data_IF_258568634233
#
_entry.id   IF_258568634233
#
_cell.length_a   1.000
_cell.length_b   1.000
_cell.length_c   1.000
_cell.angle_alpha   90.00
_cell.angle_beta   90.00
_cell.angle_gamma   90.00
#
_symmetry.space_group_name_H-M   'P 1'
#
loop_
_entity.id
_entity.type
_entity.pdbx_description
1 polymer ?
#
# COMPACT_ATOMS: atom_id res chain seq x y z
N UNK A 1 -36.56 -19.87 -30.77
CA UNK A 1 -35.85 -20.93 -29.81
C UNK A 1 -34.19 -20.51 -29.95
N UNK A 2 -33.48 -20.61 -28.92
CA UNK A 2 -31.59 -20.64 -28.96
C UNK A 2 -31.58 -22.00 -29.54
N UNK A 3 -30.58 -21.76 -30.56
CA UNK A 3 -29.38 -22.86 -31.00
C UNK A 3 -29.27 -23.92 -29.95
N UNK A 4 -29.23 -24.93 -30.19
CA UNK A 4 -28.55 -26.57 -29.37
C UNK A 4 -26.55 -25.62 -29.21
N UNK A 5 -26.54 -24.90 -29.97
CA UNK A 5 -24.96 -24.58 -30.32
C UNK A 5 -24.20 -23.68 -29.17
N UNK A 6 -25.64 -22.42 -28.89
CA UNK A 6 -25.66 -21.55 -28.09
C UNK A 6 -25.53 -22.13 -26.71
N UNK A 7 -26.41 -23.28 -26.26
CA UNK A 7 -26.22 -23.72 -24.74
C UNK A 7 -24.43 -24.35 -24.70
N UNK A 8 -23.99 -24.86 -25.55
CA UNK A 8 -22.43 -25.51 -25.64
C UNK A 8 -21.32 -24.23 -25.23
N UNK A 9 -21.56 -22.91 -26.49
CA UNK A 9 -21.32 -22.17 -25.49
C UNK A 9 -20.91 -21.91 -24.37
N UNK A 10 -21.96 -21.63 -24.03
CA UNK A 10 -22.51 -21.10 -22.82
C UNK A 10 -22.04 -22.16 -21.71
N UNK A 11 -22.37 -23.24 -21.29
CA UNK A 11 -21.38 -23.95 -20.74
C UNK A 11 -19.97 -23.91 -20.70
N UNK A 12 -19.01 -24.01 -21.89
CA UNK A 12 -17.85 -23.91 -21.90
C UNK A 12 -17.50 -22.48 -21.35
N UNK A 13 -18.13 -21.86 -21.39
CA UNK A 13 -18.16 -20.43 -20.91
C UNK A 13 -17.91 -20.42 -19.23
N UNK A 14 -18.80 -20.91 -18.98
CA UNK A 14 -18.92 -21.63 -17.32
C UNK A 14 -18.10 -22.12 -16.61
N UNK A 15 -17.61 -22.91 -17.58
CA UNK A 15 -16.52 -24.09 -17.33
C UNK A 15 -15.26 -23.06 -16.95
N UNK A 16 -14.85 -22.73 -18.24
CA UNK A 16 -13.34 -21.59 -18.44
C UNK A 16 -13.66 -20.35 -16.93
N UNK A 17 -14.97 -19.95 -16.96
CA UNK A 17 -14.80 -18.78 -15.59
C UNK A 17 -14.31 -19.56 -14.14
N UNK A 18 -14.36 -20.97 -13.67
CA UNK A 18 -14.47 -22.04 -13.09
C UNK A 18 -13.13 -22.38 -12.47
N UNK A 19 -12.37 -22.61 -13.66
CA UNK A 19 -10.94 -22.69 -14.01
C UNK A 19 -10.15 -21.86 -13.73
N UNK A 20 -10.27 -20.65 -14.36
CA UNK A 20 -9.72 -19.35 -14.16
C UNK A 20 -9.85 -18.97 -13.16
N UNK A 21 -10.94 -18.93 -11.79
CA UNK A 21 -11.12 -18.61 -10.89
C UNK A 21 -10.48 -19.39 -9.86
N UNK A 22 -10.04 -20.73 -10.22
CA UNK A 22 -9.21 -21.31 -9.07
C UNK A 22 -7.80 -21.10 -9.79
N UNK A 23 -7.16 -21.43 -10.94
CA UNK A 23 -6.14 -20.64 -10.83
C UNK A 23 -5.71 -19.14 -10.50
N UNK A 24 -6.71 -18.55 -10.93
CA UNK A 24 -6.50 -17.11 -10.35
C UNK A 24 -6.00 -16.96 -8.44
N UNK A 25 -6.96 -17.68 -7.38
CA UNK A 25 -7.00 -17.96 -6.25
C UNK A 25 -5.15 -18.65 -6.07
N UNK A 26 -5.16 -19.58 -6.76
CA UNK A 26 -3.51 -20.10 -6.64
C UNK A 26 -2.52 -19.03 -6.77
N UNK A 27 -2.78 -18.53 -8.12
CA UNK A 27 -1.84 -17.17 -8.45
C UNK A 27 -1.71 -16.63 -7.42
N UNK A 28 -2.47 -15.89 -6.65
CA UNK A 28 -2.77 -14.71 -5.19
C UNK A 28 -2.13 -15.54 -4.26
N UNK A 29 -2.41 -16.85 -4.02
CA UNK A 29 -1.92 -17.59 -2.97
C UNK A 29 -0.07 -17.55 -2.93
N UNK A 30 0.75 -17.54 -4.34
CA UNK A 30 1.88 -17.67 -4.66
C UNK A 30 2.47 -16.28 -4.56
N UNK A 31 1.99 -15.60 -5.15
CA UNK A 31 2.16 -13.93 -5.10
C UNK A 31 2.36 -13.67 -3.60
N UNK A 32 1.39 -13.92 -2.65
CA UNK A 32 1.89 -14.30 -0.69
C UNK A 32 2.89 -14.48 -0.95
N UNK A 33 3.34 -15.31 -0.87
CA UNK A 33 4.29 -16.60 -0.91
C UNK A 33 5.83 -15.74 -0.89
N UNK A 34 5.71 -15.34 -2.32
CA UNK A 34 6.88 -14.70 -2.79
C UNK A 34 6.93 -13.31 -2.20
N UNK A 35 6.17 -12.52 -1.80
CA UNK A 35 5.82 -11.40 -1.32
C UNK A 35 6.86 -11.57 0.34
N UNK A 36 5.93 -12.82 1.10
CA UNK A 36 6.71 -12.61 2.05
C UNK A 36 8.41 -13.17 2.30
N UNK A 37 8.73 -13.62 1.30
CA UNK A 37 9.92 -14.38 1.41
C UNK A 37 10.73 -13.17 1.15
N UNK A 38 10.42 -12.38 0.34
CA UNK A 38 11.04 -11.26 -0.13
C UNK A 38 11.05 -10.41 1.30
N UNK A 39 10.23 -10.18 1.89
CA UNK A 39 10.91 -9.39 2.77
C UNK A 39 11.25 -9.84 4.36
N UNK A 40 11.48 -11.33 3.84
CA UNK A 40 11.87 -12.16 5.35
C UNK A 40 13.73 -12.23 4.75
N UNK A 41 13.67 -12.17 3.77
CA UNK A 41 15.24 -11.73 3.26
C UNK A 41 15.91 -10.60 3.49
N UNK A 42 14.84 -9.62 3.13
CA UNK A 42 15.16 -8.41 4.13
C UNK A 42 15.48 -7.91 5.13
N UNK A 43 14.90 -8.69 5.92
CA UNK A 43 14.81 -8.42 7.40
C UNK A 43 15.84 -9.22 8.12
N UNK A 44 16.16 -10.30 7.45
CA UNK A 44 17.32 -11.31 7.57
C UNK A 44 19.12 -10.41 7.02
N UNK A 45 18.31 -10.05 6.23
CA UNK A 45 19.36 -9.02 5.79
C UNK A 45 20.07 -8.12 6.92
N UNK A 46 18.77 -7.24 7.61
CA UNK A 46 19.06 -5.70 8.53
C UNK A 46 19.49 -6.42 9.76
N UNK A 47 19.47 -8.05 10.07
CA UNK A 47 19.74 -8.33 11.61
C UNK A 47 20.77 -9.27 11.42
N UNK A 48 21.34 -9.60 10.05
CA UNK A 48 22.84 -10.09 10.14
C UNK A 48 23.45 -8.45 10.60
N UNK A 49 23.32 -7.64 9.91
CA UNK A 49 24.13 -6.04 9.62
C UNK A 49 24.33 -5.59 11.17
N UNK A 50 23.03 -5.58 11.98
CA UNK A 50 23.27 -5.21 13.38
C UNK A 50 23.88 -6.32 14.22
N UNK A 51 23.95 -7.60 14.11
CA UNK A 51 24.58 -9.01 14.66
C UNK A 51 26.42 -8.69 14.08
N UNK A 52 26.88 -8.69 13.24
CA UNK A 52 28.12 -8.11 13.16
C UNK A 52 28.49 -6.67 13.54
N UNK A 53 27.96 -5.85 14.53
CA UNK A 53 28.39 -5.16 15.21
C UNK A 53 28.23 -3.58 14.97
N UNK A 54 27.46 -3.53 13.29
CA UNK A 54 27.60 -2.10 12.50
C UNK A 54 26.07 -1.06 13.01
N UNK A 55 25.44 -1.71 13.73
CA UNK A 55 24.55 -0.97 14.06
C UNK A 55 24.19 -2.01 15.64
N UNK A 56 23.86 -1.13 17.02
CA UNK A 56 23.24 -1.99 18.07
C UNK A 56 21.42 -1.96 17.71
N UNK A 57 21.26 -3.21 18.28
CA UNK A 57 19.55 -3.81 18.08
C UNK A 57 18.76 -2.80 18.95
N UNK A 58 19.46 -2.04 19.81
CA UNK A 58 18.34 -1.24 20.95
C UNK A 58 18.40 0.20 20.32
N UNK A 59 19.14 0.19 19.07
CA UNK A 59 18.82 1.94 18.14
C UNK A 59 17.33 2.47 17.80
N UNK A 60 17.08 2.79 18.01
CA UNK A 60 15.47 3.26 17.86
C UNK A 60 15.26 3.51 15.62
N UNK A 61 16.18 4.04 15.56
CA UNK A 61 16.05 3.73 14.00
C UNK A 61 15.70 2.50 13.41
N UNK A 62 16.82 1.49 13.89
CA UNK A 62 16.63 0.34 13.70
C UNK A 62 15.43 -0.95 14.10
N UNK A 63 15.01 -0.15 15.56
CA UNK A 63 13.35 -1.23 15.38
C UNK A 63 12.59 -0.57 14.74
N UNK A 64 12.58 0.61 14.48
CA UNK A 64 11.31 1.44 13.61
C UNK A 64 11.50 0.45 11.77
N UNK A 65 12.77 0.41 11.48
CA UNK A 65 12.49 -0.24 10.48
C UNK A 65 12.21 -1.72 10.32
N UNK A 66 12.85 -2.79 11.54
CA UNK A 66 12.43 -4.33 11.51
C UNK A 66 11.18 -3.78 11.69
N UNK A 67 10.16 -3.18 12.61
CA UNK A 67 8.79 -3.03 13.25
C UNK A 67 7.76 -2.76 11.56
N UNK A 68 8.15 -1.95 10.93
CA UNK A 68 7.95 -1.82 9.54
C UNK A 68 7.69 -2.96 8.74
N UNK A 69 8.83 -3.80 8.77
CA UNK A 69 9.25 -5.43 8.20
C UNK A 69 8.12 -5.80 8.68
N UNK A 70 8.16 -6.46 9.89
CA UNK A 70 7.14 -6.67 10.60
C UNK A 70 5.46 -6.50 10.35
N UNK A 71 5.53 -5.28 10.17
CA UNK A 71 4.19 -4.69 9.67
C UNK A 71 3.57 -5.28 8.42
N UNK A 72 4.60 -5.18 7.50
CA UNK A 72 4.60 -5.70 5.67
C UNK A 72 4.25 -7.28 6.01
N UNK A 73 4.62 -8.16 6.92
CA UNK A 73 4.12 -9.73 7.20
C UNK A 73 3.11 -9.58 7.51
N UNK A 74 2.87 -9.24 8.29
CA UNK A 74 1.41 -9.42 9.26
C UNK A 74 0.27 -8.78 8.92
N UNK A 75 0.18 -7.64 7.65
CA UNK A 75 -1.01 -6.54 6.57
C UNK A 75 -0.51 -7.70 5.24
N UNK A 76 0.63 -8.75 4.98
CA UNK A 76 0.74 -8.96 3.62
C UNK A 76 -0.41 -9.11 2.66
N UNK A 77 -1.43 -9.94 3.49
CA UNK A 77 -3.13 -10.18 2.75
C UNK A 77 -3.42 -9.43 2.89
N UNK A 78 -3.37 -8.14 3.10
CA UNK A 78 -4.23 -6.49 3.11
C UNK A 78 -3.69 -6.25 2.15
N UNK A 79 -2.39 -6.49 1.66
CA UNK A 79 -1.89 -5.29 0.77
C UNK A 79 -2.58 -5.79 -0.49
N UNK A 80 -3.70 -4.85 -0.97
CA UNK A 80 -3.92 -4.64 -2.13
C UNK A 80 -4.81 -3.32 -2.97
N UNK A 81 -4.78 -2.82 -3.95
CA UNK A 81 -4.78 -1.34 -4.31
C UNK A 81 -6.33 -0.79 -4.17
N UNK A 82 -6.93 -1.85 -4.23
CA UNK A 82 -8.26 -1.72 -3.53
C UNK A 82 -8.57 -0.88 -2.61
N UNK A 83 -8.03 -1.70 -1.21
CA UNK A 83 -8.01 -1.72 0.53
C UNK A 83 -6.93 -0.07 0.29
N UNK A 84 -6.11 -0.34 -0.50
CA UNK A 84 -4.84 1.38 -0.30
C UNK A 84 -6.47 2.40 -1.24
N UNK A 85 -6.88 2.35 -2.07
CA UNK A 85 -7.79 3.62 -2.59
C UNK A 85 -8.69 3.11 -1.56
N UNK A 86 -9.24 2.77 -0.70
CA UNK A 86 -10.47 2.87 0.09
C UNK A 86 -10.07 3.49 1.28
N UNK A 87 -8.63 3.30 1.60
CA UNK A 87 -8.11 3.91 3.00
C UNK A 87 -7.76 5.22 2.76
N UNK A 88 -7.10 5.80 1.42
CA UNK A 88 -6.90 6.75 0.89
C UNK A 88 -8.17 7.87 0.53
N UNK A 89 -9.18 7.44 0.32
CA UNK A 89 -10.55 8.02 0.61
C UNK A 89 -11.21 8.12 2.14
N UNK A 90 -11.29 7.28 2.91
CA UNK A 90 -11.27 7.38 4.07
C UNK A 90 -10.52 8.79 4.97
N UNK A 91 -9.22 8.89 4.78
CA UNK A 91 -8.26 9.51 5.39
C UNK A 91 -8.59 11.09 4.71
N UNK A 92 -8.82 10.64 3.47
CA UNK A 92 -9.02 12.71 2.74
C UNK A 92 -10.48 12.94 3.19
N UNK A 93 -11.43 11.83 3.58
CA UNK A 93 -12.70 12.55 3.79
C UNK A 93 -12.88 12.43 5.17
N UNK A 94 -12.42 12.38 6.20
CA UNK A 94 -11.68 12.74 7.96
C UNK A 94 -11.29 13.80 8.00
N UNK A 95 -10.49 14.28 6.89
CA UNK A 95 -9.23 15.54 6.99
C UNK A 95 -8.34 15.41 7.64
N UNK A 96 -8.18 14.21 8.51
CA UNK A 96 -6.95 13.90 9.11
C UNK A 96 -5.74 14.01 8.32
N UNK A 97 -4.95 14.98 9.30
CA UNK A 97 -3.52 15.08 8.41
C UNK A 97 -2.69 13.98 8.74
N UNK A 98 -2.46 14.08 7.23
CA UNK A 98 -1.95 12.52 6.83
C UNK A 98 -0.09 13.03 7.26
N UNK A 99 0.49 13.33 8.54
CA UNK A 99 1.79 13.28 9.04
C UNK A 99 2.16 12.14 8.88
N UNK A 100 3.16 11.67 8.18
CA UNK A 100 3.71 10.30 8.23
C UNK A 100 4.41 10.13 9.34
N UNK A 101 3.94 9.61 10.64
CA UNK A 101 4.12 9.62 11.79
C UNK A 101 5.35 9.10 11.68
N UNK A 102 5.46 7.64 11.10
CA UNK A 102 6.42 7.09 11.35
C UNK A 102 7.75 7.44 10.24
N UNK A 103 7.40 8.49 8.78
CA UNK A 103 8.92 8.83 8.36
C UNK A 103 9.31 10.07 9.09
N UNK A 104 8.24 10.56 10.05
CA UNK A 104 8.81 11.74 10.36
C UNK A 104 10.11 11.16 12.07
N UNK A 105 9.37 10.37 12.62
CA UNK A 105 9.94 9.67 13.41
C UNK A 105 11.22 8.98 12.87
N UNK A 106 11.65 8.38 12.26
CA UNK A 106 12.58 8.23 11.21
C UNK A 106 13.70 8.97 11.38
N UNK A 107 13.13 9.94 10.27
CA UNK A 107 13.92 10.75 10.12
C UNK A 107 15.15 11.93 11.19
N UNK A 108 13.89 11.73 12.33
CA UNK A 108 14.57 12.35 13.83
C UNK A 108 15.65 11.13 14.20
N UNK A 109 15.30 10.34 14.39
CA UNK A 109 16.37 9.10 14.93
C UNK A 109 17.20 8.45 13.99
N UNK A 110 17.05 8.86 12.87
CA UNK A 110 17.99 8.81 11.95
C UNK A 110 19.11 9.87 11.89
N UNK A 111 19.05 10.93 12.43
CA UNK A 111 20.33 11.69 12.56
C UNK A 111 21.05 11.87 13.28
N UNK A 112 21.37 10.93 14.35
CA UNK A 112 22.17 10.07 15.47
C UNK A 112 23.06 8.82 14.79
N UNK A 113 22.42 8.48 13.74
CA UNK A 113 23.33 7.39 13.07
C UNK A 113 24.81 8.00 12.10
N UNK A 114 25.25 7.31 11.98
CA UNK A 114 26.69 7.44 10.92
C UNK A 114 25.85 7.17 9.49
N UNK A 115 26.28 7.67 8.35
CA UNK A 115 26.17 8.03 7.03
C UNK A 115 25.71 7.20 6.54
N UNK A 116 26.88 5.44 6.88
CA UNK A 116 26.91 4.44 6.52
C UNK A 116 25.68 3.01 6.79
N UNK A 117 25.39 3.61 8.40
CA UNK A 117 24.07 3.06 8.68
C UNK A 117 22.53 3.49 8.11
N UNK A 118 22.96 4.99 8.11
CA UNK A 118 21.73 5.67 7.22
C UNK A 118 21.23 4.80 6.35
N UNK A 119 22.86 4.81 4.91
CA UNK A 119 22.25 4.80 4.15
C UNK A 119 21.63 2.94 4.08
N UNK A 120 22.37 2.31 4.65
CA UNK A 120 21.92 0.22 5.01
C UNK A 120 20.78 0.45 5.06
N UNK A 121 19.69 2.03 6.27
CA UNK A 121 18.42 1.77 6.68
C UNK A 121 17.68 2.03 5.65
N UNK A 122 17.80 3.37 4.37
CA UNK A 122 17.14 3.99 3.95
C UNK A 122 17.04 3.14 2.46
N UNK A 123 18.20 2.04 2.33
CA UNK A 123 17.98 1.07 1.66
C UNK A 123 17.19 -0.01 1.32
N UNK A 124 17.06 -0.39 2.87
CA UNK A 124 15.85 -1.42 3.28
C UNK A 124 14.47 -1.06 3.13
N UNK A 125 14.21 0.14 3.62
CA UNK A 125 13.19 0.66 3.02
C UNK A 125 12.71 1.04 1.69
N UNK A 126 13.62 1.33 0.97
CA UNK A 126 13.50 1.50 -0.58
C UNK A 126 13.00 0.15 -0.91
N UNK A 127 13.69 -0.82 -0.51
CA UNK A 127 13.55 -2.33 -0.91
C UNK A 127 12.20 -2.82 -0.67
N UNK A 128 12.34 -2.33 0.85
CA UNK A 128 10.56 -3.53 1.22
C UNK A 128 9.87 -2.57 0.62
N UNK A 129 9.34 -1.30 0.47
CA UNK A 129 8.40 -0.67 -0.06
C UNK A 129 8.35 -1.03 -1.83
N UNK A 130 9.36 -0.99 -2.81
CA UNK A 130 9.27 -1.28 -4.07
C UNK A 130 8.96 -2.95 -3.90
N UNK A 131 9.53 -3.86 -3.13
CA UNK A 131 8.74 -5.07 -2.75
C UNK A 131 6.97 -5.34 -2.59
N UNK A 132 6.63 -4.39 -1.66
CA UNK A 132 5.71 -3.97 -1.40
C UNK A 132 4.70 -3.97 -2.66
N UNK A 133 4.88 -2.81 -3.59
CA UNK A 133 4.34 -1.51 -4.68
C UNK A 133 4.19 -3.12 -5.63
N UNK A 134 5.40 -3.85 -5.95
CA UNK A 134 5.00 -4.96 -7.12
C UNK A 134 4.22 -6.00 -6.51
N UNK A 135 4.65 -6.12 -5.03
CA UNK A 135 3.17 -7.41 -4.95
C UNK A 135 1.83 -6.71 -5.01
N UNK A 136 1.70 -5.73 -4.63
CA UNK A 136 0.22 -5.10 -4.78
C UNK A 136 -0.10 -4.87 -6.14
N UNK A 137 0.63 -4.57 -6.84
CA UNK A 137 0.28 -4.13 -8.59
C UNK A 137 0.16 -5.81 -9.17
N UNK A 138 0.27 -7.17 -9.02
CA UNK A 138 0.71 -8.05 -9.62
C UNK A 138 -0.95 -9.07 -8.67
N UNK A 139 -1.06 -9.08 -7.49
CA UNK A 139 -2.31 -9.19 -6.86
C UNK A 139 -3.46 -8.65 -7.56
N UNK A 140 -3.12 -7.61 -7.73
CA UNK A 140 -4.55 -6.60 -8.35
C UNK A 140 -4.61 -6.78 -9.71
N UNK A 141 -4.02 -7.34 -10.37
CA UNK A 141 -4.15 -7.01 -11.60
C UNK A 141 -5.04 -7.67 -12.71
N UNK A 142 -6.09 -7.81 -12.17
CA UNK A 142 -7.65 -8.05 -12.88
C UNK A 142 -8.26 -6.79 -12.74
N UNK A 143 -8.05 -6.00 -11.74
CA UNK A 143 -8.55 -4.77 -10.71
C UNK A 143 -7.68 -3.58 -11.61
N UNK A 144 -6.53 -3.38 -11.54
CA UNK A 144 -5.96 -2.69 -12.54
C UNK A 144 -6.34 -2.60 -14.55
N UNK A 145 -6.40 -4.19 -14.59
CA UNK A 145 -7.13 -4.22 -15.83
C UNK A 145 -8.34 -3.33 -15.87
N UNK A 146 -9.09 -3.96 -15.16
CA UNK A 146 -10.64 -2.87 -15.08
C UNK A 146 -10.49 -1.51 -14.93
N UNK A 147 -9.34 -0.86 -14.30
CA UNK A 147 -9.22 0.84 -13.91
C UNK A 147 -9.00 1.20 -15.71
N UNK A 148 -8.05 0.64 -16.29
CA UNK A 148 -7.63 0.71 -17.59
C UNK A 148 -8.74 0.78 -18.48
N UNK A 149 -9.26 -0.07 -18.42
CA UNK A 149 -10.65 -0.63 -19.46
C UNK A 149 -12.16 0.86 -18.97
N UNK A 150 -11.78 1.22 -18.02
CA UNK A 150 -12.58 2.23 -17.71
C UNK A 150 -11.90 3.75 -18.03
N UNK A 151 -10.53 4.18 -17.82
CA UNK A 151 -9.80 5.01 -18.55
C UNK A 151 -10.22 5.10 -19.52
N UNK A 152 -9.88 3.81 -20.65
CA UNK A 152 -10.17 3.93 -22.07
C UNK A 152 -11.70 4.16 -22.33
N UNK A 153 -12.65 3.93 -22.09
CA UNK A 153 -13.88 4.21 -21.68
C UNK A 153 -14.39 5.44 -22.14
N UNK A 154 -14.25 6.16 -20.57
CA UNK A 154 -14.49 7.11 -20.00
C UNK A 154 -13.51 8.41 -20.87
N UNK A 155 -12.13 8.12 -21.73
CA UNK A 155 -11.48 8.87 -22.51
C UNK A 155 -12.09 9.06 -23.87
N UNK A 156 -12.81 8.01 -24.22
CA UNK A 156 -13.35 7.53 -25.74
C UNK A 156 -14.59 8.30 -25.52
N UNK A 157 -15.27 8.18 -24.46
CA UNK A 157 -16.50 9.60 -24.35
C UNK A 157 -15.97 10.71 -23.96
N UNK A 158 -14.86 11.07 -23.12
CA UNK A 158 -14.68 12.75 -23.28
C UNK A 158 -14.11 13.38 -24.92
N UNK A 159 -13.65 12.68 -26.13
CA UNK A 159 -13.40 12.84 -27.04
C UNK A 159 -14.94 13.28 -27.71
N UNK A 160 -15.97 13.03 -27.23
CA UNK A 160 -16.95 13.35 -27.81
C UNK A 160 -18.05 13.78 -27.50
N UNK A 161 -17.43 14.57 -25.81
CA UNK A 161 -18.57 15.32 -24.93
C UNK A 161 -16.94 16.58 -24.50
N UNK A 162 -17.63 17.76 -25.34
CA UNK A 162 -17.21 18.98 -25.03
C UNK A 162 -16.66 19.37 -23.79
N UNK A 163 -15.50 20.32 -23.13
CA UNK A 163 -14.96 20.68 -22.42
C UNK A 163 -15.65 21.22 -20.84
N UNK A 164 -16.27 20.12 -19.99
CA UNK A 164 -16.38 20.48 -19.17
C UNK A 164 -16.21 19.70 -17.67
N UNK A 165 -15.79 18.48 -17.43
CA UNK A 165 -15.25 18.14 -16.34
C UNK A 165 -13.94 18.10 -15.39
N UNK A 166 -12.92 19.16 -15.81
CA UNK A 166 -11.88 19.20 -15.43
C UNK A 166 -11.96 19.79 -13.53
N UNK A 167 -13.05 19.69 -13.16
CA UNK A 167 -12.82 20.58 -11.55
C UNK A 167 -12.93 19.34 -10.55
N UNK A 168 -12.93 18.21 -10.93
CA UNK A 168 -12.72 17.28 -9.64
C UNK A 168 -11.41 17.65 -9.32
N UNK A 169 -10.50 18.06 -9.27
CA UNK A 169 -9.06 17.99 -9.51
C UNK A 169 -8.50 19.31 -8.45
N UNK A 170 -9.43 20.38 -8.08
CA UNK A 170 -9.18 21.72 -7.15
C UNK A 170 -8.77 21.29 -5.71
N UNK A 171 -7.34 21.17 -5.74
CA UNK A 171 -6.52 21.37 -4.02
C UNK A 171 -7.29 22.34 -3.39
N UNK A 172 -8.12 21.88 -2.22
CA UNK A 172 -8.37 22.84 -1.53
C UNK A 172 -7.03 23.35 -0.75
N UNK A 173 -6.96 24.45 -0.76
CA UNK A 173 -6.25 25.11 0.26
C UNK A 173 -6.82 24.85 1.71
N UNK A 174 -6.13 24.25 2.12
CA UNK A 174 -5.90 24.24 3.41
C UNK A 174 -6.45 24.83 4.55
N UNK A 175 -7.60 25.66 4.99
CA UNK A 175 -7.96 26.56 6.09
C UNK A 175 -7.18 26.13 7.04
N UNK A 176 -5.96 26.89 7.64
CA UNK A 176 -5.37 26.85 9.17
C UNK A 176 -6.58 26.62 9.97
N UNK A 177 -6.76 25.27 10.51
CA UNK A 177 -7.60 24.84 11.56
C UNK A 177 -6.89 25.51 12.82
N UNK A 178 -7.53 26.25 13.78
CA UNK A 178 -7.26 27.27 15.18
C UNK A 178 -5.88 26.02 15.96
N UNK A 179 -5.32 26.68 16.60
CA UNK A 179 -4.64 26.03 17.77
C UNK A 179 -5.69 25.36 18.83
N UNK A 180 -6.26 25.86 19.18
CA UNK A 180 -7.15 25.58 20.55
C UNK A 180 -7.73 24.13 20.15
N UNK A 181 -7.93 23.66 19.10
CA UNK A 181 -8.56 22.19 19.23
C UNK A 181 -7.08 21.44 19.74
N UNK A 182 -6.13 21.73 19.39
CA UNK A 182 -5.33 20.51 20.12
C UNK A 182 -5.03 20.37 21.31
N UNK A 183 -5.22 21.38 21.81
CA UNK A 183 -5.17 21.74 23.80
C UNK A 183 -6.13 21.15 23.91
N UNK A 184 -7.71 20.70 23.68
CA UNK A 184 -8.59 20.08 24.25
C UNK A 184 -8.10 18.42 24.32
N UNK A 185 -7.47 17.85 22.88
CA UNK A 185 -7.08 16.32 23.02
C UNK A 185 -6.03 16.13 23.80
N UNK A 186 -5.23 16.75 24.51
CA UNK A 186 -3.60 16.50 25.12
C UNK A 186 -4.76 16.44 26.58
N UNK A 187 -5.74 17.64 26.70
CA UNK A 187 -6.42 17.73 28.58
C UNK A 187 -7.11 16.19 28.65
N UNK A 188 -7.83 15.69 27.87
CA UNK A 188 -8.65 14.72 27.60
C UNK A 188 -7.65 13.64 27.82
N UNK A 189 -6.22 13.04 27.37
CA UNK A 189 -5.58 12.03 27.55
C UNK A 189 -4.78 12.28 28.89
N UNK A 190 -4.54 13.26 29.44
CA UNK A 190 -4.00 13.42 30.40
C UNK A 190 -5.09 13.63 31.95
N UNK A 191 -6.37 13.04 31.89
CA UNK A 191 -7.37 13.03 33.01
C UNK A 191 -7.16 11.56 33.17
N UNK A 192 -6.90 10.60 32.12
CA UNK A 192 -7.02 9.16 31.89
C UNK A 192 -6.12 7.95 32.69
N UNK A 193 -5.35 8.54 33.61
CA UNK A 193 -4.59 8.20 34.11
C UNK A 193 -5.25 7.82 35.50
#
# INVERSE_FOLDING_TARGET
>A
MFSPLFFVYMLITLVGLVVFSLIYKQYKKAMLEYYRMGIFELRDELFNYAATGNISFDNESYQLVRTLLNGYLRYAENLDIYRFQKFQKAIANKKISTVNLFMQKYNQTSKTLSEEQKEKLDNCLKQSAFIAVTYMIRKSIVYCIGLLIKSLLCNGISKGISRSSWTCFRREKGETINQDLVTDIYKVGAHAS
#
